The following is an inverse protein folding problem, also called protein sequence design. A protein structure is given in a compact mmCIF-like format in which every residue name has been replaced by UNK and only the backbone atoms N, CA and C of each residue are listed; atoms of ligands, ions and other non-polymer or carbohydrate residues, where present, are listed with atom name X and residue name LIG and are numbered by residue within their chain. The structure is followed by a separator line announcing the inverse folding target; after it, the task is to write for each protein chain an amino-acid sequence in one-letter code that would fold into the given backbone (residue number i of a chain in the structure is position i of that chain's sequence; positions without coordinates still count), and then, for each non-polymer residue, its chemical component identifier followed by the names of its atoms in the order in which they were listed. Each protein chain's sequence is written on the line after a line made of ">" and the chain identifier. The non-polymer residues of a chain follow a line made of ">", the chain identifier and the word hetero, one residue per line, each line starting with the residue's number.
data_IF_727534397113
#
_entry.id   IF_727534397113
#
_cell.length_a   1.000
_cell.length_b   1.000
_cell.length_c   1.000
_cell.angle_alpha   90.00
_cell.angle_beta   90.00
_cell.angle_gamma   90.00
#
_symmetry.space_group_name_H-M   'P 1'
#
loop_
_entity.id
_entity.type
_entity.pdbx_description
1 polymer ?
#
# COMPACT_ATOMS: atom_id res chain seq x y z
N UNK A 1 -16.22 11.32 -10.25
CA UNK A 1 -16.43 11.37 -8.64
C UNK A 1 -15.94 10.52 -7.88
N UNK A 2 -14.88 11.12 -7.10
CA UNK A 2 -13.58 9.77 -6.18
C UNK A 2 -14.48 9.14 -5.20
N UNK A 3 -14.53 8.17 -4.83
CA UNK A 3 -14.78 6.97 -3.98
C UNK A 3 -14.19 6.21 -3.31
N UNK A 4 -14.09 6.20 -2.32
CA UNK A 4 -13.45 5.73 -1.14
C UNK A 4 -14.02 4.09 -1.25
N UNK A 5 -13.16 3.20 -1.39
CA UNK A 5 -13.11 1.84 -1.61
C UNK A 5 -11.96 0.93 -1.15
N UNK A 6 -12.91 -0.15 -0.30
CA UNK A 6 -11.89 -0.83 0.37
C UNK A 6 -11.30 -2.41 -0.74
N UNK A 7 -9.96 -2.56 -0.75
CA UNK A 7 -9.45 -3.65 -1.75
C UNK A 7 -9.05 -4.90 -0.46
N UNK A 8 -9.98 -6.17 -1.49
CA UNK A 8 -9.67 -7.47 -0.34
C UNK A 8 -8.81 -8.72 -1.35
N UNK A 9 -8.13 -9.32 -0.80
CA UNK A 9 -7.23 -10.28 -1.64
C UNK A 9 -7.71 -11.59 -1.34
N UNK A 10 -8.11 -12.62 -2.37
CA UNK A 10 -8.49 -13.50 -2.05
C UNK A 10 -6.96 -14.77 -2.19
N UNK A 11 -7.37 -15.53 -1.32
CA UNK A 11 -5.79 -16.67 -0.63
C UNK A 11 -5.55 -17.11 -2.12
N UNK A 12 -4.20 -17.42 -2.18
CA UNK A 12 -3.01 -17.64 -2.94
C UNK A 12 -3.36 -18.79 -3.33
N UNK A 13 -4.53 -20.08 -3.27
CA UNK A 13 -5.39 -21.23 -3.81
C UNK A 13 -5.85 -20.54 -4.63
N UNK A 14 -6.31 -19.24 -5.07
CA UNK A 14 -7.19 -18.86 -6.12
C UNK A 14 -6.42 -18.08 -7.12
N UNK A 15 -5.20 -18.19 -6.93
CA UNK A 15 -4.60 -17.63 -8.40
C UNK A 15 -4.23 -15.60 -8.24
N UNK A 16 -4.44 -15.20 -6.62
CA UNK A 16 -4.36 -14.17 -6.68
C UNK A 16 -5.44 -13.54 -7.49
N UNK A 17 -6.30 -13.06 -6.56
CA UNK A 17 -7.43 -11.93 -7.51
C UNK A 17 -7.65 -10.76 -5.79
N UNK A 18 -8.21 -9.87 -6.82
CA UNK A 18 -8.71 -8.76 -5.74
C UNK A 18 -10.11 -8.77 -6.13
N UNK A 19 -10.75 -8.04 -4.99
CA UNK A 19 -12.06 -7.95 -4.76
C UNK A 19 -12.05 -6.00 -4.33
N UNK A 20 -12.85 -5.19 -5.40
CA UNK A 20 -12.62 -3.64 -4.88
C UNK A 20 -14.62 -3.31 -4.73
N UNK A 21 -14.72 -3.48 -3.54
CA UNK A 21 -15.78 -2.60 -2.61
C UNK A 21 -16.05 -1.25 -2.62
N UNK A 22 -17.11 -0.03 -3.02
CA UNK A 22 -17.32 1.08 -2.24
C UNK A 22 -17.50 1.37 -1.25
N UNK A 23 -17.25 2.08 -0.25
CA UNK A 23 -17.06 2.11 1.39
C UNK A 23 -18.47 2.17 1.79
N UNK A 24 -19.54 2.47 0.81
CA UNK A 24 -20.65 3.28 0.87
C UNK A 24 -21.77 2.12 1.76
N UNK A 25 -22.59 2.63 3.05
CA UNK A 25 -23.36 1.41 3.72
C UNK A 25 -24.54 1.17 2.42
N UNK A 26 -24.81 1.02 1.52
CA UNK A 26 -25.12 0.38 -0.09
C UNK A 26 -24.02 0.76 -1.01
N UNK A 27 -24.31 0.02 -2.00
CA UNK A 27 -23.32 -0.05 -3.33
C UNK A 27 -24.25 -0.28 -4.27
N UNK A 28 -23.73 -0.44 -5.70
CA UNK A 28 -24.58 -0.92 -6.74
C UNK A 28 -22.87 -1.00 -7.86
N UNK A 29 -22.07 -1.59 -7.40
CA UNK A 29 -21.65 -1.88 -8.20
C UNK A 29 -20.27 -2.65 -7.01
N UNK A 30 -19.29 -3.67 -7.99
CA UNK A 30 -17.65 -3.63 -7.41
C UNK A 30 -16.92 -3.92 -8.57
N UNK A 31 -15.78 -4.86 -8.34
CA UNK A 31 -14.74 -4.55 -9.07
C UNK A 31 -13.90 -5.80 -8.98
N UNK A 32 -13.51 -6.27 -9.68
CA UNK A 32 -12.49 -7.80 -9.69
C UNK A 32 -11.11 -8.02 -10.87
N UNK A 33 -10.34 -8.52 -10.22
CA UNK A 33 -9.73 -8.92 -11.23
C UNK A 33 -7.90 -10.05 -10.39
N UNK A 34 -6.98 -10.38 -11.48
CA UNK A 34 -5.99 -10.13 -11.02
C UNK A 34 -4.71 -9.12 -9.92
N UNK A 35 -4.20 -10.08 -9.12
CA UNK A 35 -3.74 -9.04 -8.05
C UNK A 35 -2.20 -8.26 -9.13
N UNK A 36 -2.03 -9.39 -10.04
CA UNK A 36 -0.76 -8.29 -10.87
C UNK A 36 -1.33 -7.15 -11.75
N UNK A 37 -2.46 -7.49 -12.23
CA UNK A 37 -3.24 -6.33 -12.49
C UNK A 37 -3.54 -4.85 -11.87
N UNK A 38 -3.76 -5.46 -10.55
CA UNK A 38 -4.19 -4.48 -10.06
C UNK A 38 -2.71 -3.60 -9.58
N UNK A 39 -1.89 -4.11 -9.10
CA UNK A 39 -0.48 -3.83 -8.81
C UNK A 39 0.10 -3.05 -9.78
N UNK A 40 -0.24 -3.16 -11.20
CA UNK A 40 0.34 -3.05 -12.23
C UNK A 40 -0.21 -1.39 -12.76
N UNK A 41 -1.91 -0.85 -11.84
CA UNK A 41 -2.60 -0.07 -12.38
C UNK A 41 -3.43 -0.48 -13.79
N UNK A 42 -3.68 -1.80 -13.90
CA UNK A 42 -4.04 -2.13 -15.06
C UNK A 42 -5.58 -2.42 -14.77
N UNK A 43 -6.21 -1.92 -15.92
CA UNK A 43 -8.35 -2.11 -15.86
C UNK A 43 -8.55 -3.77 -15.15
N UNK A 44 -9.43 -3.54 -14.22
CA UNK A 44 -9.83 -4.58 -13.83
C UNK A 44 -11.77 -4.22 -14.24
N UNK A 45 -12.13 -5.70 -13.82
CA UNK A 45 -13.19 -6.12 -14.64
C UNK A 45 -14.08 -5.05 -13.83
N UNK A 46 -15.14 -4.13 -14.00
CA UNK A 46 -16.37 -4.17 -13.22
C UNK A 46 -17.53 -4.20 -13.14
N UNK A 47 -18.04 -4.53 -12.30
CA UNK A 47 -19.47 -5.40 -12.08
C UNK A 47 -20.63 -4.59 -11.45
N UNK A 48 -21.56 -4.49 -12.40
CA UNK A 48 -23.04 -3.50 -11.97
C UNK A 48 -23.43 -4.26 -11.23
N UNK A 49 -24.37 -4.07 -10.28
CA UNK A 49 -24.96 -5.18 -9.28
C UNK A 49 -25.97 -4.15 -9.83
N UNK A 50 -27.97 -5.18 -10.02
CA UNK A 50 -28.78 -5.38 -10.37
C UNK A 50 -29.49 -4.63 -8.88
N UNK A 51 -29.25 -4.68 -7.93
CA UNK A 51 -29.62 -4.35 -6.41
C UNK A 51 -28.57 -3.91 -5.74
N UNK A 52 -29.15 -2.64 -4.91
CA UNK A 52 -28.37 -2.04 -3.52
C UNK A 52 -27.91 -3.60 -2.96
N UNK A 53 -26.49 -3.75 -2.32
CA UNK A 53 -26.30 -4.58 -1.39
C UNK A 53 -25.66 -3.82 -0.11
N UNK A 54 -26.43 -4.14 1.12
CA UNK A 54 -25.41 -3.47 2.18
C UNK A 54 -23.40 -3.87 2.26
N UNK A 55 -22.99 -3.50 2.68
CA UNK A 55 -21.73 -3.40 2.81
C UNK A 55 -20.95 -4.77 3.85
N UNK A 56 -21.58 -4.57 4.97
CA UNK A 56 -21.43 -5.83 6.05
C UNK A 56 -21.71 -6.55 5.65
N UNK A 57 -23.09 -6.77 5.01
CA UNK A 57 -23.09 -8.75 4.78
C UNK A 57 -22.10 -9.10 3.59
N UNK A 58 -21.31 -8.13 2.56
CA UNK A 58 -21.19 -8.24 1.21
C UNK A 58 -19.74 -8.59 1.66
N UNK A 59 -19.00 -8.03 2.70
CA UNK A 59 -17.84 -8.43 3.32
C UNK A 59 -17.66 -9.39 4.16
N UNK A 60 -18.52 -10.01 5.17
CA UNK A 60 -18.55 -10.98 5.96
C UNK A 60 -18.50 -11.92 5.06
N UNK A 61 -19.37 -12.13 4.07
CA UNK A 61 -19.07 -13.23 2.98
C UNK A 61 -18.24 -13.23 2.54
N UNK A 62 -17.37 -12.69 1.75
CA UNK A 62 -16.32 -12.43 1.09
C UNK A 62 -15.17 -13.04 2.28
N UNK A 63 -14.76 -12.68 3.71
CA UNK A 63 -14.31 -13.36 4.80
C UNK A 63 -14.58 -14.20 5.22
N UNK A 64 -15.83 -14.94 4.90
CA UNK A 64 -16.16 -16.46 5.06
C UNK A 64 -15.45 -17.29 3.78
N UNK A 65 -15.35 -16.50 2.37
CA UNK A 65 -14.58 -17.62 1.32
C UNK A 65 -12.98 -17.18 2.11
N UNK A 66 -12.10 -16.62 2.93
CA UNK A 66 -10.85 -16.67 2.67
C UNK A 66 -10.36 -15.00 2.33
N UNK A 67 -11.22 -14.18 1.99
CA UNK A 67 -10.67 -12.86 1.64
C UNK A 67 -10.22 -12.04 2.63
N UNK A 68 -9.17 -11.62 2.66
CA UNK A 68 -8.46 -10.35 3.59
C UNK A 68 -8.20 -9.52 2.93
N UNK A 69 -8.67 -8.25 3.86
CA UNK A 69 -8.55 -6.77 3.60
C UNK A 69 -7.10 -6.22 3.11
N UNK A 70 -6.89 -5.72 2.25
CA UNK A 70 -5.62 -5.80 2.46
C UNK A 70 -5.37 -3.95 2.29
N UNK A 71 -6.03 -3.26 1.62
CA UNK A 71 -5.69 -1.80 1.82
C UNK A 71 -7.14 -0.68 1.57
N UNK A 72 -7.10 0.58 1.54
CA UNK A 72 -7.86 1.44 0.75
C UNK A 72 -7.49 2.03 -0.15
N UNK A 73 -8.33 1.93 -0.94
CA UNK A 73 -8.34 2.94 -2.28
C UNK A 73 -9.41 4.02 -2.68
N UNK A 74 -9.32 5.06 -3.41
CA UNK A 74 -9.68 5.79 -4.06
C UNK A 74 -9.94 5.60 -5.76
N UNK A 75 -11.19 5.30 -5.64
CA UNK A 75 -11.62 4.84 -7.23
C UNK A 75 -13.01 6.09 -7.86
N UNK A 76 -11.61 6.43 -9.28
CA UNK A 76 -13.10 7.24 -9.90
C UNK A 76 -14.05 6.57 -10.61
N UNK A 77 -15.82 7.04 -10.41
CA UNK A 77 -16.77 6.53 -10.68
C UNK A 77 -17.16 6.34 -11.71
N UNK A 78 -16.43 7.32 -12.50
CA UNK A 78 -16.10 7.88 -14.50
C UNK A 78 -15.51 6.79 -15.01
N UNK A 79 -13.87 7.27 -15.05
CA UNK A 79 -12.83 6.23 -15.13
C UNK A 79 -12.70 4.91 -14.52
N UNK A 80 -12.76 4.51 -13.86
CA UNK A 80 -12.45 3.25 -13.10
C UNK A 80 -10.68 3.50 -12.90
N UNK A 81 -10.04 4.56 -12.88
CA UNK A 81 -8.64 5.32 -12.15
C UNK A 81 -8.64 4.93 -10.60
N UNK A 82 -7.27 4.19 -10.03
CA UNK A 82 -7.30 4.37 -8.75
C UNK A 82 -6.37 5.02 -8.43
N UNK A 83 -6.28 5.49 -7.08
CA UNK A 83 -5.33 5.69 -6.28
C UNK A 83 -5.32 5.61 -4.55
N UNK A 84 -4.12 5.89 -4.25
CA UNK A 84 -4.28 5.41 -2.72
C UNK A 84 -3.86 7.09 -1.52
N UNK A 85 -4.00 7.39 -2.39
CA UNK A 85 -4.72 8.72 -1.63
C UNK A 85 -5.45 9.30 -2.34
N UNK A 86 -6.00 9.93 -0.86
CA UNK A 86 -7.62 11.07 -1.21
C UNK A 86 -7.30 12.27 -1.83
N UNK A 87 -8.18 12.40 -3.28
CA UNK A 87 -7.56 13.34 -3.91
C UNK A 87 -8.64 14.84 -3.99
N UNK A 88 -9.37 14.84 -2.70
CA UNK A 88 -9.90 16.21 -2.24
C UNK A 88 -9.06 16.20 -1.06
N UNK A 89 -8.04 15.97 -0.46
CA UNK A 89 -6.86 16.22 0.28
C UNK A 89 -5.97 17.10 -0.52
N UNK A 90 -5.25 18.16 -0.08
CA UNK A 90 -4.12 18.79 -0.93
C UNK A 90 -3.16 18.08 -0.31
N UNK A 91 -2.34 17.80 -1.23
CA UNK A 91 -0.73 16.86 -0.62
C UNK A 91 -0.40 17.44 0.75
N UNK A 92 -0.26 16.85 1.92
CA UNK A 92 0.27 17.66 3.41
C UNK A 92 1.51 18.29 2.56
N UNK A 93 2.15 19.19 2.68
CA UNK A 93 3.58 19.57 2.38
C UNK A 93 4.29 18.70 3.21
N UNK A 94 5.15 17.96 2.30
CA UNK A 94 6.63 16.83 3.13
C UNK A 94 7.19 17.65 4.08
N UNK A 95 7.22 17.08 5.36
CA UNK A 95 7.85 17.89 5.77
C UNK A 95 9.34 18.18 5.50
N UNK A 96 9.58 19.40 5.24
CA UNK A 96 10.53 20.05 4.50
C UNK A 96 11.80 20.00 5.86
N UNK A 97 12.79 19.01 5.10
CA UNK A 97 13.81 18.59 6.23
C UNK A 97 14.83 19.39 5.88
N UNK A 98 14.85 21.02 6.49
CA UNK A 98 15.62 22.18 6.10
C UNK A 98 16.12 22.50 7.56
N UNK A 99 17.42 22.65 7.82
CA UNK A 99 17.74 23.17 8.97
C UNK A 99 18.67 22.26 10.54
N UNK A 100 19.59 21.37 10.09
CA UNK A 100 20.95 22.11 9.95
C UNK A 100 20.69 23.04 11.52
N UNK A 101 21.68 22.50 12.63
CA UNK A 101 21.90 23.00 13.76
C UNK A 101 22.25 22.24 15.05
N UNK A 102 23.89 21.39 14.90
CA UNK A 102 25.35 21.22 16.42
C UNK A 102 24.26 20.88 17.20
N UNK A 103 25.30 19.73 17.82
CA UNK A 103 26.23 19.28 18.57
C UNK A 103 25.32 19.37 20.13
N UNK A 104 25.54 18.24 20.83
CA UNK A 104 26.37 18.09 21.69
C UNK A 104 27.04 16.57 21.81
N UNK A 105 28.24 16.28 22.08
CA UNK A 105 29.00 15.94 21.81
C UNK A 105 28.72 15.10 23.08
N UNK A 106 28.61 13.57 23.02
CA UNK A 106 29.32 12.46 23.96
C UNK A 106 29.37 10.96 23.33
N UNK A 107 30.47 10.22 22.70
CA UNK A 107 31.67 8.92 23.81
C UNK A 107 32.82 8.26 22.34
N UNK A 108 33.39 8.59 22.72
CA UNK A 108 35.01 7.42 22.83
C UNK A 108 35.10 6.93 21.65
N UNK A 109 36.23 7.47 20.44
CA UNK A 109 36.43 7.08 19.81
C UNK A 109 38.26 6.79 20.44
N UNK A 110 38.43 5.43 21.40
CA UNK A 110 39.75 4.47 21.58
C UNK A 110 40.66 4.40 20.06
N UNK A 111 41.62 4.81 19.76
CA UNK A 111 42.59 4.48 19.24
C UNK A 111 43.94 4.17 19.87
N UNK A 112 44.06 2.95 19.59
CA UNK A 112 45.66 2.14 19.91
C UNK A 112 45.83 0.77 19.86
N UNK A 113 45.67 0.92 18.46
CA UNK A 113 46.77 -0.82 18.13
C UNK A 113 47.30 -0.38 17.03
N UNK A 114 48.85 -0.22 17.23
CA UNK A 114 49.80 -0.29 16.31
C UNK A 114 50.83 -1.31 16.93
N UNK A 115 51.02 -2.08 16.27
CA UNK A 115 51.53 -3.06 15.60
C UNK A 115 52.46 -3.21 14.60
N UNK A 116 53.77 -2.36 14.84
CA UNK A 116 55.02 -3.22 14.73
C UNK A 116 55.48 -4.01 13.79
N UNK A 117 56.76 -3.19 13.08
CA UNK A 117 57.87 -2.88 12.92
C UNK A 117 58.49 -3.98 12.23
N UNK A 118 59.12 -3.17 11.19
CA UNK A 118 60.60 -3.24 10.56
C UNK A 118 61.49 -4.71 10.74
N UNK A 119 61.72 -5.38 9.52
CA UNK A 119 63.10 -5.44 9.19
C UNK A 119 63.09 -6.40 8.03
N UNK A 120 64.36 -6.55 7.38
CA UNK A 120 64.99 -7.23 6.02
C UNK A 120 65.22 -8.45 6.69
N UNK A 121 65.51 -9.31 5.76
CA UNK A 121 66.51 -10.24 5.21
C UNK A 121 66.99 -10.64 4.03
N UNK A 122 67.64 -10.61 3.79
CA UNK A 122 69.00 -10.46 2.10
C UNK A 122 68.56 -12.53 2.08
N UNK A 123 68.60 -13.20 1.47
CA UNK A 123 69.51 -14.17 0.24
C UNK A 123 68.94 -14.94 -0.64
#
# INVERSE_FOLDING_TARGET
>A
MWQECLVYECPSSSGGKVWIVPTQSSFNWTMSGKLSSYCNGLSLTHHALITYKPLYETIDAKERKGYSFREKVWVNTGSHEMRTHNPDQEPEPEPSNSGTGESKESAKVLPVIQVGGSSAFDF
#
